data_IF_666352316367
#
_entry.id   IF_666352316367
#
_cell.length_a   1.000
_cell.length_b   1.000
_cell.length_c   1.000
_cell.angle_alpha   90.00
_cell.angle_beta   90.00
_cell.angle_gamma   90.00
#
_symmetry.space_group_name_H-M   'P 1'
#
loop_
_entity.id
_entity.type
_entity.pdbx_description
1 polymer ?
#
# COMPACT_ATOMS: atom_id res chain seq x y z
N UNK A 1 41.32 -37.05 -65.53
CA UNK A 1 42.79 -36.82 -65.69
C UNK A 1 43.12 -36.76 -63.87
N UNK A 2 43.13 -37.91 -63.03
CA UNK A 2 44.65 -38.65 -62.84
C UNK A 2 45.46 -37.49 -62.64
N UNK A 3 45.76 -37.31 -60.78
CA UNK A 3 47.03 -38.14 -60.16
C UNK A 3 47.31 -38.12 -58.70
N UNK A 4 46.85 -38.89 -57.72
CA UNK A 4 47.47 -39.54 -57.11
C UNK A 4 48.55 -39.22 -56.20
N UNK A 5 49.08 -39.11 -55.25
CA UNK A 5 49.95 -39.87 -54.20
C UNK A 5 50.46 -39.17 -53.18
N UNK A 6 49.82 -40.16 -52.10
CA UNK A 6 51.10 -40.60 -50.91
C UNK A 6 51.75 -39.92 -50.24
N UNK A 7 51.50 -39.78 -48.99
CA UNK A 7 51.41 -40.30 -47.82
C UNK A 7 52.72 -40.24 -47.15
N UNK A 8 53.06 -40.44 -45.68
CA UNK A 8 53.69 -41.02 -45.01
C UNK A 8 53.48 -41.00 -43.43
N UNK A 9 53.89 -41.78 -43.05
CA UNK A 9 53.66 -42.20 -41.43
C UNK A 9 54.38 -41.50 -40.74
N UNK A 10 54.46 -41.18 -39.54
CA UNK A 10 55.25 -40.58 -38.41
C UNK A 10 55.29 -40.64 -37.26
N UNK A 11 55.54 -41.43 -36.60
CA UNK A 11 55.98 -41.55 -35.08
C UNK A 11 55.78 -40.75 -34.14
N UNK A 12 54.70 -40.95 -33.23
CA UNK A 12 54.58 -41.03 -31.67
C UNK A 12 55.98 -40.13 -30.67
N UNK A 13 55.74 -38.98 -30.16
CA UNK A 13 56.55 -39.03 -29.11
C UNK A 13 55.31 -38.59 -27.85
N UNK A 14 54.92 -39.25 -26.85
CA UNK A 14 54.04 -38.64 -25.64
C UNK A 14 54.95 -38.04 -24.64
N UNK A 15 54.77 -36.99 -24.77
CA UNK A 15 55.39 -35.68 -23.48
C UNK A 15 53.77 -34.97 -22.61
N UNK A 16 54.63 -35.63 -21.51
CA UNK A 16 53.58 -35.63 -19.80
C UNK A 16 54.23 -34.69 -19.71
N UNK A 17 53.65 -33.31 -19.64
CA UNK A 17 53.46 -32.19 -19.15
C UNK A 17 52.21 -31.56 -17.74
N UNK A 18 52.64 -32.17 -17.02
CA UNK A 18 51.82 -31.76 -15.97
C UNK A 18 51.89 -29.83 -15.75
N UNK A 19 50.94 -29.43 -16.05
CA UNK A 19 50.60 -28.16 -15.94
C UNK A 19 49.22 -27.72 -14.57
N UNK A 20 49.75 -27.25 -13.81
CA UNK A 20 49.18 -26.91 -12.52
C UNK A 20 48.55 -25.83 -12.63
N UNK A 21 46.86 -26.35 -12.56
CA UNK A 21 46.06 -25.50 -12.82
C UNK A 21 45.97 -24.38 -11.60
N UNK A 22 46.68 -23.29 -11.24
CA UNK A 22 46.39 -22.23 -10.32
C UNK A 22 44.85 -21.34 -10.51
N UNK A 23 43.56 -22.01 -9.77
CA UNK A 23 42.69 -21.17 -9.70
C UNK A 23 42.40 -20.27 -9.24
N UNK A 24 42.73 -19.05 -10.42
CA UNK A 24 42.77 -17.54 -9.85
C UNK A 24 41.13 -17.19 -9.75
N UNK A 25 40.47 -17.49 -8.60
CA UNK A 25 39.39 -16.93 -8.37
C UNK A 25 39.04 -15.54 -8.77
N UNK A 26 38.61 -15.16 -9.95
CA UNK A 26 37.92 -13.60 -10.13
C UNK A 26 37.34 -13.80 -9.44
N UNK A 27 36.83 -12.88 -8.51
CA UNK A 27 36.24 -12.45 -7.33
C UNK A 27 35.13 -11.68 -8.38
N UNK A 28 34.44 -11.76 -9.10
CA UNK A 28 33.84 -10.95 -9.52
C UNK A 28 32.67 -10.26 -8.56
N UNK A 29 33.15 -8.87 -8.25
CA UNK A 29 32.52 -8.12 -7.21
C UNK A 29 31.30 -7.31 -7.97
N UNK A 30 30.46 -7.83 -8.30
CA UNK A 30 29.25 -7.37 -8.78
C UNK A 30 28.85 -6.18 -7.79
N UNK A 31 29.24 -5.17 -7.99
CA UNK A 31 28.47 -3.94 -6.69
C UNK A 31 27.01 -3.65 -7.94
N UNK A 32 26.27 -4.76 -7.62
CA UNK A 32 24.70 -4.40 -7.95
C UNK A 32 24.26 -4.50 -6.97
N UNK A 33 23.73 -2.90 -6.58
CA UNK A 33 23.15 -2.63 -5.65
C UNK A 33 21.84 -3.67 -5.97
N UNK A 34 21.60 -4.58 -5.26
CA UNK A 34 20.68 -5.19 -4.89
C UNK A 34 19.25 -5.12 -4.93
N UNK A 35 18.46 -4.78 -6.11
CA UNK A 35 17.04 -4.43 -6.04
C UNK A 35 16.21 -5.53 -5.27
N UNK A 36 15.58 -4.44 -4.37
CA UNK A 36 14.81 -5.51 -3.02
C UNK A 36 13.44 -5.73 -4.14
N UNK A 37 13.39 -7.09 -4.09
CA UNK A 37 12.07 -7.79 -4.33
C UNK A 37 11.56 -8.57 -3.50
N UNK A 38 10.49 -9.16 -3.00
CA UNK A 38 9.74 -9.60 -2.31
C UNK A 38 8.40 -8.94 -1.46
N UNK A 39 7.80 -9.44 -0.50
CA UNK A 39 6.60 -8.96 0.08
C UNK A 39 7.97 -8.07 1.64
N UNK A 40 6.93 -7.28 1.71
CA UNK A 40 7.39 -6.54 3.06
C UNK A 40 6.05 -6.57 3.54
N UNK A 41 6.44 -7.59 5.01
CA UNK A 41 5.68 -7.73 5.99
C UNK A 41 6.36 -6.75 7.58
N UNK A 42 5.77 -6.07 7.92
CA UNK A 42 6.19 -5.40 9.10
C UNK A 42 5.58 -4.09 9.14
N UNK A 43 5.70 -3.06 10.05
CA UNK A 43 5.43 -1.60 10.11
C UNK A 43 5.94 -0.54 9.25
N UNK A 44 5.33 -0.24 8.62
CA UNK A 44 5.57 1.30 7.64
C UNK A 44 5.15 2.44 8.15
N UNK A 45 6.08 2.90 9.33
CA UNK A 45 6.09 4.28 10.36
C UNK A 45 6.18 5.39 8.89
N UNK A 46 4.86 6.05 9.30
CA UNK A 46 4.39 7.41 9.06
C UNK A 46 5.08 8.45 9.24
N UNK A 47 5.93 9.31 8.77
CA UNK A 47 6.76 10.88 8.65
C UNK A 47 5.49 11.64 8.86
N UNK A 48 5.37 12.13 10.23
CA UNK A 48 4.39 13.11 9.75
C UNK A 48 4.44 14.24 9.03
N UNK A 49 2.97 14.38 8.48
CA UNK A 49 2.90 15.38 7.07
C UNK A 49 3.62 17.26 7.63
N UNK A 50 4.44 17.86 7.15
CA UNK A 50 4.90 18.87 7.38
C UNK A 50 4.32 19.75 6.57
N UNK A 51 4.61 21.42 6.65
CA UNK A 51 4.48 22.45 5.22
C UNK A 51 6.12 23.15 5.91
N UNK A 52 6.18 23.72 4.71
CA UNK A 52 7.20 24.53 4.06
C UNK A 52 7.01 25.49 3.59
N UNK A 53 6.50 26.56 3.60
CA UNK A 53 5.79 27.64 2.54
C UNK A 53 4.28 26.99 1.92
N UNK A 54 5.01 26.43 0.65
CA UNK A 54 4.27 25.63 -0.15
C UNK A 54 3.72 24.47 -0.28
N UNK A 55 5.36 24.04 0.39
CA UNK A 55 6.05 22.56 -0.22
C UNK A 55 4.89 21.52 1.07
N UNK A 56 4.43 20.63 0.74
CA UNK A 56 4.01 19.42 1.66
C UNK A 56 4.93 18.37 1.16
N UNK A 57 5.60 17.42 2.75
CA UNK A 57 6.38 16.78 3.27
C UNK A 57 5.95 15.95 3.93
N UNK A 58 6.28 14.58 4.03
CA UNK A 58 5.84 13.40 4.63
C UNK A 58 3.77 13.32 4.80
N UNK A 59 3.60 12.43 5.42
CA UNK A 59 2.44 11.93 5.12
C UNK A 59 1.14 12.75 5.04
N UNK A 60 0.25 12.20 4.20
CA UNK A 60 -0.61 13.55 3.97
C UNK A 60 -2.07 12.75 3.53
N UNK A 61 -3.72 13.93 3.44
CA UNK A 61 -4.87 13.04 2.83
C UNK A 61 -5.13 14.67 2.07
N UNK A 62 -5.84 14.66 1.35
CA UNK A 62 -6.81 15.40 0.29
C UNK A 62 -7.87 14.70 0.06
N UNK A 63 -8.98 15.57 -0.29
CA UNK A 63 -10.17 15.36 -1.13
C UNK A 63 -10.32 16.40 -2.38
N UNK A 64 -10.69 15.18 -4.03
CA UNK A 64 -10.54 16.02 -4.73
C UNK A 64 -12.33 15.87 -4.63
N UNK A 65 -13.08 17.05 -5.57
CA UNK A 65 -13.85 17.19 -5.41
C UNK A 65 -14.75 16.75 -7.02
N UNK A 66 -16.21 16.31 -6.89
CA UNK A 66 -16.45 15.93 -8.03
C UNK A 66 -16.39 16.49 -9.37
N UNK A 67 -15.41 15.54 -10.41
CA UNK A 67 -15.01 15.95 -11.92
C UNK A 67 -14.51 16.62 -11.75
N UNK A 68 -13.23 16.27 -10.51
CA UNK A 68 -11.65 16.76 -10.74
C UNK A 68 -10.85 15.77 -10.91
N UNK A 69 -9.65 15.91 -10.67
CA UNK A 69 -8.47 15.01 -10.65
C UNK A 69 -7.86 15.04 -9.58
N UNK A 70 -6.90 14.00 -9.44
CA UNK A 70 -6.15 13.73 -8.17
C UNK A 70 -5.18 14.65 -8.25
N UNK A 71 -4.46 15.05 -9.42
CA UNK A 71 -3.39 16.09 -10.01
C UNK A 71 -3.97 17.07 -9.57
N UNK A 72 -4.52 17.90 -10.81
CA UNK A 72 -5.32 19.48 -10.39
C UNK A 72 -6.43 19.67 -9.38
N UNK A 73 -7.16 18.72 -9.14
CA UNK A 73 -8.22 18.98 -8.16
C UNK A 73 -9.47 19.51 -9.33
N UNK A 74 -10.15 20.01 -8.89
CA UNK A 74 -10.64 21.40 -7.30
C UNK A 74 -10.21 20.15 -6.31
N UNK A 75 -9.46 20.80 -5.37
CA UNK A 75 -9.06 20.12 -4.31
C UNK A 75 -10.50 20.47 -2.91
N UNK A 76 -11.30 20.17 -2.14
CA UNK A 76 -11.89 20.09 -1.34
C UNK A 76 -10.90 21.21 -0.19
N UNK A 77 -11.36 22.50 0.72
CA UNK A 77 -10.65 23.27 1.44
C UNK A 77 -11.05 22.52 2.90
N UNK A 78 -9.93 21.56 3.53
CA UNK A 78 -10.04 21.92 5.12
C UNK A 78 -9.25 23.27 5.77
N UNK A 79 -10.95 23.68 6.44
CA UNK A 79 -10.38 25.00 7.17
C UNK A 79 -9.31 24.74 8.52
N UNK A 80 -9.34 23.33 8.92
CA UNK A 80 -8.48 23.28 9.94
C UNK A 80 -7.47 22.69 9.76
N UNK A 81 -7.07 22.87 8.24
CA UNK A 81 -5.56 22.30 8.20
C UNK A 81 -4.66 23.69 8.24
N UNK A 82 -3.27 23.29 8.52
CA UNK A 82 -2.49 24.59 8.45
C UNK A 82 -2.08 25.00 6.78
N UNK A 83 -2.18 23.78 5.99
CA UNK A 83 -1.33 24.25 4.75
C UNK A 83 -2.46 25.52 3.94
N UNK A 84 -1.66 26.50 3.80
CA UNK A 84 -2.51 27.78 2.85
C UNK A 84 -3.60 27.06 1.56
N UNK A 85 -4.80 27.18 1.88
CA UNK A 85 -5.66 27.34 1.26
C UNK A 85 -6.38 25.97 1.36
N UNK A 86 -6.39 25.20 2.70
CA UNK A 86 -6.93 23.74 3.37
C UNK A 86 -6.71 22.89 2.54
N UNK A 87 -5.88 23.14 1.37
CA UNK A 87 -6.34 21.86 0.19
C UNK A 87 -5.52 20.13 0.39
N UNK A 88 -5.18 20.33 1.79
CA UNK A 88 -3.97 19.13 2.11
C UNK A 88 -4.01 19.04 4.10
N UNK A 89 -4.27 18.06 4.38
CA UNK A 89 -4.99 17.59 5.47
C UNK A 89 -3.46 16.82 6.22
N UNK A 90 -3.08 17.19 6.65
CA UNK A 90 -1.30 16.77 7.21
C UNK A 90 -1.60 15.51 8.28
N UNK A 91 -1.22 14.36 7.89
CA UNK A 91 -1.32 13.50 8.89
C UNK A 91 -0.04 12.85 10.24
N UNK A 92 -0.28 12.61 11.41
CA UNK A 92 0.88 12.39 11.90
C UNK A 92 0.66 10.95 12.95
N UNK A 93 1.75 10.31 12.67
CA UNK A 93 1.85 9.13 13.57
C UNK A 93 1.25 8.43 14.59
N UNK A 94 -0.06 7.37 14.72
CA UNK A 94 -0.93 7.08 15.38
C UNK A 94 -0.27 6.60 16.40
N UNK A 95 -0.55 5.51 17.32
CA UNK A 95 -0.36 4.93 18.79
C UNK A 95 0.82 3.63 18.51
N UNK A 96 0.49 3.15 17.72
CA UNK A 96 1.16 2.04 16.66
C UNK A 96 2.26 2.70 15.60
N UNK A 97 2.23 3.93 15.48
CA UNK A 97 3.32 4.48 14.72
C UNK A 97 2.97 4.63 12.91
N UNK A 98 2.09 3.75 12.13
CA UNK A 98 2.07 3.88 11.17
C UNK A 98 1.06 2.84 10.59
N UNK A 99 1.16 2.00 9.61
CA UNK A 99 0.31 1.06 8.79
C UNK A 99 1.05 -0.47 8.99
N UNK A 100 0.54 -0.97 9.75
CA UNK A 100 1.01 -2.79 9.47
C UNK A 100 0.86 -3.61 8.57
N UNK A 101 1.50 -3.48 7.80
CA UNK A 101 1.06 -5.19 6.81
C UNK A 101 1.39 -6.55 7.52
N UNK A 102 0.70 -7.36 6.84
CA UNK A 102 0.32 -8.29 7.27
C UNK A 102 -0.71 -8.82 8.50
N UNK A 103 -1.30 -7.60 8.86
CA UNK A 103 -2.18 -7.61 10.71
C UNK A 103 -3.49 -6.59 9.81
N UNK A 104 -4.30 -6.77 11.10
CA UNK A 104 -5.03 -5.45 10.96
C UNK A 104 -4.65 -4.24 12.08
N UNK A 105 -5.13 -3.36 12.13
CA UNK A 105 -5.37 -2.04 13.26
C UNK A 105 -7.01 -1.90 13.05
N UNK A 106 -8.08 -2.58 13.74
CA UNK A 106 -9.21 -2.81 13.47
C UNK A 106 -9.39 -1.38 14.12
N UNK A 107 -10.71 -0.88 14.03
CA UNK A 107 -11.64 0.40 14.78
C UNK A 107 -11.46 -0.05 16.16
N UNK A 108 -11.72 1.10 16.87
CA UNK A 108 -11.35 0.77 18.28
C UNK A 108 -13.39 0.04 18.51
N UNK A 109 -13.93 -0.30 19.81
CA UNK A 109 -15.21 -0.13 20.16
C UNK A 109 -15.56 0.83 21.72
N UNK A 110 -15.87 1.51 21.35
CA UNK A 110 -16.93 2.27 20.74
C UNK A 110 -15.81 3.21 19.49
N UNK A 111 -16.14 2.96 18.16
CA UNK A 111 -15.23 3.96 17.04
C UNK A 111 -15.07 5.27 17.06
N UNK A 112 -16.06 6.07 18.00
CA UNK A 112 -16.56 7.35 17.78
C UNK A 112 -16.91 7.81 19.40
N UNK A 113 -16.60 8.76 19.37
CA UNK A 113 -17.24 9.78 20.41
C UNK A 113 -18.52 10.65 20.59
N UNK A 114 -19.15 10.87 21.86
CA UNK A 114 -20.31 11.43 21.60
C UNK A 114 -20.27 12.46 20.23
N UNK A 115 -19.60 13.29 20.22
CA UNK A 115 -19.17 14.11 19.18
C UNK A 115 -19.54 13.73 17.78
N UNK A 116 -19.16 12.57 17.70
CA UNK A 116 -18.72 12.13 16.16
C UNK A 116 -17.01 11.92 15.86
N UNK A 117 -16.43 12.39 17.05
CA UNK A 117 -14.73 12.32 16.47
C UNK A 117 -14.18 10.66 16.48
N UNK A 118 -13.69 10.09 15.69
CA UNK A 118 -12.79 8.71 15.23
C UNK A 118 -12.10 8.96 16.53
N UNK A 119 -12.15 7.12 16.87
CA UNK A 119 -11.34 7.19 18.47
C UNK A 119 -10.19 5.78 17.23
N UNK A 120 -10.37 5.87 16.01
CA UNK A 120 -9.45 4.99 15.23
C UNK A 120 -8.12 6.07 14.70
N UNK A 121 -6.84 5.45 16.27
CA UNK A 121 -6.34 6.19 16.42
C UNK A 121 -4.59 5.29 16.19
N UNK A 122 -4.64 3.91 15.70
CA UNK A 122 -3.67 3.68 15.88
C UNK A 122 -2.69 3.39 14.95
N UNK A 123 -3.04 3.84 13.29
CA UNK A 123 -1.89 3.97 12.13
C UNK A 123 -1.68 5.02 12.26
N UNK A 124 -2.24 6.43 12.21
CA UNK A 124 -2.56 7.54 12.37
C UNK A 124 -2.97 8.42 13.85
N UNK A 125 -3.08 9.76 14.16
CA UNK A 125 -3.22 10.11 15.35
C UNK A 125 -4.54 10.84 14.46
N UNK A 126 -6.01 10.54 15.15
CA UNK A 126 -7.39 11.15 14.79
C UNK A 126 -7.08 12.93 14.36
N UNK A 127 -7.41 13.20 13.17
CA UNK A 127 -6.90 14.37 12.74
C UNK A 127 -8.53 15.27 12.42
N UNK A 128 -8.59 16.74 12.86
CA UNK A 128 -9.17 17.69 12.42
C UNK A 128 -9.86 17.87 11.44
N UNK A 129 -10.82 17.73 10.73
CA UNK A 129 -11.70 17.92 9.26
C UNK A 129 -13.15 18.37 9.15
N UNK A 130 -13.38 19.21 8.78
CA UNK A 130 -14.24 20.06 8.80
C UNK A 130 -15.14 19.83 10.79
N UNK A 131 -14.21 20.16 11.27
CA UNK A 131 -14.55 20.30 12.66
C UNK A 131 -14.47 19.00 13.61
N UNK A 132 -14.66 18.04 12.72
CA UNK A 132 -14.60 17.00 13.28
C UNK A 132 -13.22 15.86 13.36
N UNK A 133 -13.06 15.06 14.29
CA UNK A 133 -11.61 14.32 14.16
C UNK A 133 -12.02 12.94 13.11
N UNK A 134 -11.00 12.98 12.22
CA UNK A 134 -10.93 11.11 10.72
C UNK A 134 -9.83 10.92 11.52
N UNK A 135 -10.22 9.63 11.94
CA UNK A 135 -8.98 8.18 11.89
C UNK A 135 -9.07 7.50 10.49
N UNK A 136 -8.08 6.38 10.89
CA UNK A 136 -7.71 5.92 9.47
C UNK A 136 -7.42 3.85 10.65
N UNK A 137 -8.07 2.91 10.03
CA UNK A 137 -8.28 1.61 10.50
C UNK A 137 -7.81 0.55 9.34
N UNK A 138 -7.95 -0.27 9.62
CA UNK A 138 -7.54 -1.55 8.88
C UNK A 138 -8.49 -2.51 9.51
N UNK A 139 -9.72 -3.03 9.15
CA UNK A 139 -10.57 -3.70 9.34
C UNK A 139 -10.85 -5.25 8.49
N UNK A 140 -10.98 -6.39 9.35
CA UNK A 140 -10.88 -7.71 8.53
C UNK A 140 -12.76 -7.69 7.79
N UNK A 141 -13.21 -7.19 7.71
CA UNK A 141 -14.79 -6.66 7.64
C UNK A 141 -14.82 -5.53 7.00
N UNK A 142 -14.40 -5.24 5.33
CA UNK A 142 -15.08 -4.10 5.22
C UNK A 142 -16.40 -3.52 5.80
N UNK A 143 -16.21 -1.58 6.24
CA UNK A 143 -17.45 -1.52 7.16
C UNK A 143 -18.48 -1.26 6.26
N UNK A 144 -18.43 -0.70 4.95
CA UNK A 144 -19.75 -0.25 4.22
C UNK A 144 -20.12 -1.10 3.32
N UNK A 145 -19.47 -2.26 2.99
CA UNK A 145 -19.32 -3.80 2.19
C UNK A 145 -20.13 -4.96 2.98
N UNK A 146 -19.97 -4.88 4.22
CA UNK A 146 -19.72 -6.12 5.06
C UNK A 146 -18.88 -7.58 4.67
N UNK A 147 -18.39 -7.01 3.58
CA UNK A 147 -17.22 -8.53 3.48
C UNK A 147 -16.23 -8.40 4.08
N UNK A 148 -16.09 -9.88 4.15
CA UNK A 148 -14.26 -9.94 4.26
C UNK A 148 -13.42 -9.40 3.44
N UNK A 149 -12.46 -9.09 4.05
CA UNK A 149 -11.33 -8.25 3.42
C UNK A 149 -9.91 -9.00 3.79
N UNK A 150 -8.85 -9.21 2.89
CA UNK A 150 -7.27 -9.68 3.56
C UNK A 150 -6.69 -8.62 4.23
N UNK A 151 -5.97 -8.52 4.53
CA UNK A 151 -4.99 -7.94 5.49
C UNK A 151 -4.00 -7.01 4.43
N UNK A 152 -3.81 -5.87 4.90
CA UNK A 152 -2.71 -5.27 3.88
C UNK A 152 -1.49 -6.08 3.99
N UNK A 153 -1.15 -6.10 2.71
CA UNK A 153 0.12 -6.75 1.71
C UNK A 153 0.90 -5.45 0.70
N UNK A 154 2.01 -5.49 1.37
CA UNK A 154 2.51 -4.70 0.22
C UNK A 154 4.05 -5.99 -0.60
N UNK A 155 4.24 -5.43 -1.59
CA UNK A 155 5.17 -6.40 -2.67
C UNK A 155 6.33 -4.96 -3.28
N UNK A 156 7.41 -5.20 -3.09
CA UNK A 156 8.51 -4.35 -4.00
C UNK A 156 9.11 -5.28 -4.97
N UNK A 157 8.86 -4.55 -5.99
CA UNK A 157 9.88 -4.97 -7.11
C UNK A 157 10.55 -3.92 -7.92
N UNK A 158 12.33 -3.73 -8.24
CA UNK A 158 12.45 -3.01 -8.43
C UNK A 158 13.18 -1.28 -7.57
N UNK A 159 12.44 -1.88 -6.75
CA UNK A 159 12.49 -0.20 -5.74
C UNK A 159 10.77 0.31 -6.18
N UNK A 160 9.91 -0.39 -6.75
CA UNK A 160 8.34 -0.03 -7.02
C UNK A 160 7.53 -0.48 -5.33
N UNK A 161 6.63 -0.12 -4.65
CA UNK A 161 5.47 -0.93 -4.53
C UNK A 161 4.65 -0.93 -5.13
N UNK A 162 3.90 -2.30 -4.69
CA UNK A 162 2.09 -2.40 -4.96
C UNK A 162 2.21 -2.70 -3.79
N UNK A 163 0.64 -1.89 -3.17
CA UNK A 163 -0.10 -2.64 -1.96
C UNK A 163 -1.77 -2.80 -2.45
N UNK A 164 -2.04 -4.38 -1.93
CA UNK A 164 -3.24 -4.59 -1.34
C UNK A 164 -3.80 -3.66 0.10
N UNK A 165 -4.24 -2.64 -0.06
CA UNK A 165 -5.04 -1.70 0.75
C UNK A 165 -6.91 -2.12 1.04
N UNK A 166 -7.05 -2.75 0.52
CA UNK A 166 -8.33 -3.10 0.51
C UNK A 166 -9.42 -2.79 1.72
N UNK A 167 -8.48 -3.50 2.52
CA UNK A 167 -9.33 -3.25 4.38
C UNK A 167 -8.91 -1.85 5.00
N UNK A 168 -8.71 -0.73 4.26
CA UNK A 168 -8.04 0.37 4.64
C UNK A 168 -9.68 0.60 4.62
N UNK A 169 -9.94 1.51 5.64
CA UNK A 169 -11.54 2.44 6.09
C UNK A 169 -11.15 3.98 6.69
N UNK A 170 -11.54 4.42 6.48
CA UNK A 170 -11.92 5.85 7.47
C UNK A 170 -12.84 6.36 8.29
N UNK A 171 -12.56 6.64 8.84
CA UNK A 171 -13.96 6.91 9.98
C UNK A 171 -14.10 8.03 10.11
N UNK A 172 -15.70 9.23 10.67
CA UNK A 172 -15.40 10.65 10.79
C UNK A 172 -17.22 10.98 10.70
N UNK A 173 -17.34 11.47 11.97
CA UNK A 173 -18.33 11.84 12.17
C UNK A 173 -19.81 10.48 12.20
N UNK A 174 -19.61 10.08 13.12
CA UNK A 174 -20.17 8.91 13.35
C UNK A 174 -20.56 7.94 11.55
N UNK A 175 -19.45 7.85 10.72
CA UNK A 175 -19.76 7.37 9.52
C UNK A 175 -18.24 6.26 9.33
N UNK A 176 -18.32 5.53 8.81
CA UNK A 176 -17.19 4.74 8.30
C UNK A 176 -16.91 4.62 6.87
N UNK A 177 -16.38 4.84 6.02
CA UNK A 177 -15.80 5.24 4.89
C UNK A 177 -14.97 4.22 4.49
N UNK A 178 -15.11 3.09 3.24
CA UNK A 178 -13.91 2.53 2.40
C UNK A 178 -13.49 3.32 1.85
N UNK A 179 -12.06 3.53 2.39
CA UNK A 179 -11.10 4.41 1.44
C UNK A 179 -10.43 3.51 1.13
N UNK A 180 -10.11 1.89 0.67
CA UNK A 180 -9.21 0.99 -0.05
C UNK A 180 -8.86 1.16 -1.36
N UNK A 181 -7.55 0.61 -1.60
CA UNK A 181 -6.90 0.19 -2.61
C UNK A 181 -6.57 -1.07 -2.93
N UNK A 182 -7.02 -1.85 -3.97
CA UNK A 182 -8.05 -1.70 -4.57
C UNK A 182 -9.77 -1.10 -3.75
N UNK A 183 -10.58 -0.97 -3.88
CA UNK A 183 -11.99 -0.82 -3.01
C UNK A 183 -12.32 -2.58 -2.47
N UNK A 184 -13.23 -2.46 -1.57
CA UNK A 184 -14.14 -3.61 -1.25
C UNK A 184 -14.80 -3.60 -2.54
N UNK A 185 -15.51 -5.18 -3.05
CA UNK A 185 -16.76 -5.19 -3.78
C UNK A 185 -17.74 -4.89 -2.89
N UNK A 186 -18.86 -4.56 -3.80
CA UNK A 186 -19.78 -4.26 -2.84
C UNK A 186 -20.41 -5.16 -2.31
N UNK A 187 -21.41 -5.54 -1.20
CA UNK A 187 -21.62 -6.83 -0.42
C UNK A 187 -23.06 -6.68 -1.13
N UNK A 188 -23.14 -8.46 -0.99
CA UNK A 188 -24.63 -9.22 -1.79
C UNK A 188 -25.45 -8.48 -0.82
N UNK A 189 -25.92 -7.36 -0.71
CA UNK A 189 -26.82 -6.72 0.24
C UNK A 189 -28.43 -6.96 -0.92
N UNK A 190 -29.77 -6.03 -0.60
CA UNK A 190 -30.51 -6.12 -1.05
C UNK A 190 -30.15 -5.75 -2.90
N UNK A 191 -30.73 -6.32 -3.61
CA UNK A 191 -30.58 -5.87 -5.16
C UNK A 191 -31.58 -4.78 -5.36
N UNK A 192 -30.75 -3.38 -5.91
CA UNK A 192 -31.40 -2.82 -6.52
C UNK A 192 -31.38 -2.98 -8.34
N UNK A 193 -32.64 -3.08 -8.66
CA UNK A 193 -33.14 -3.14 -10.03
C UNK A 193 -32.36 -2.08 -11.21
N UNK A 194 -31.14 -2.39 -11.83
CA UNK A 194 -31.08 -1.25 -12.38
C UNK A 194 -29.36 -0.66 -12.04
N UNK A 195 -29.11 -1.32 -11.12
CA UNK A 195 -27.99 -0.95 -10.30
C UNK A 195 -26.97 -1.24 -10.50
N UNK A 196 -25.18 -1.41 -11.08
CA UNK A 196 -24.47 -2.32 -10.81
C UNK A 196 -23.90 -2.40 -9.23
N UNK A 197 -24.38 -3.46 -8.52
CA UNK A 197 -23.83 -3.59 -6.87
C UNK A 197 -22.20 -2.76 -7.05
N UNK A 198 -21.48 -3.56 -7.85
CA UNK A 198 -19.87 -3.88 -7.93
C UNK A 198 -19.54 -1.79 -7.74
N UNK A 199 -20.02 -0.73 -8.01
CA UNK A 199 -19.93 0.68 -8.02
C UNK A 199 -20.57 1.55 -6.59
N UNK A 200 -20.90 0.37 -5.97
CA UNK A 200 -22.11 0.75 -4.49
C UNK A 200 -21.52 0.26 -3.58
N UNK A 201 -21.29 0.94 -2.24
CA UNK A 201 -21.15 0.61 -0.85
C UNK A 201 -22.63 -0.07 -0.73
N UNK A 202 -22.89 -0.53 0.22
CA UNK A 202 -24.60 -0.82 1.01
C UNK A 202 -24.32 -0.44 2.25
N UNK A 203 -24.94 1.07 2.62
CA UNK A 203 -25.12 0.95 4.19
C UNK A 203 -26.06 0.11 4.75
N UNK A 204 -25.31 -0.21 6.07
CA UNK A 204 -26.32 -1.11 6.78
C UNK A 204 -27.10 -0.37 7.86
N UNK A 205 -26.93 0.65 8.21
CA UNK A 205 -27.49 1.92 9.05
C UNK A 205 -28.90 2.22 8.24
N UNK A 206 -28.85 2.98 7.22
CA UNK A 206 -29.45 3.67 6.29
C UNK A 206 -30.60 2.13 5.39
N UNK A 207 -30.35 1.31 5.28
CA UNK A 207 -30.76 0.27 4.30
C UNK A 207 -30.97 0.18 3.39
N UNK A 208 -29.60 0.70 2.03
CA UNK A 208 -29.94 1.53 1.50
C UNK A 208 -28.34 1.38 0.15
N UNK A 209 -28.28 1.64 -0.98
CA UNK A 209 -27.02 1.36 -1.35
C UNK A 209 -26.77 3.15 -1.16
N UNK A 210 -25.66 3.32 -1.54
CA UNK A 210 -24.99 4.88 -1.18
C UNK A 210 -23.85 4.57 -2.35
N UNK A 211 -23.74 6.00 -2.87
CA UNK A 211 -22.90 5.91 -4.19
C UNK A 211 -23.42 6.36 -5.39
N UNK A 212 -22.93 6.75 -6.74
CA UNK A 212 -23.42 6.76 -8.12
C UNK A 212 -23.10 5.75 -9.00
N UNK A 213 -23.93 5.22 -9.27
CA UNK A 213 -23.99 3.99 -10.72
C UNK A 213 -22.92 3.90 -11.60
N UNK A 214 -22.31 5.14 -12.34
CA UNK A 214 -20.75 4.93 -12.99
C UNK A 214 -19.27 5.11 -11.71
N UNK A 215 -19.88 4.93 -10.48
CA UNK A 215 -18.40 5.00 -9.67
C UNK A 215 -17.67 3.46 -9.99
N UNK A 216 -16.56 3.46 -9.95
CA UNK A 216 -15.68 2.55 -10.85
C UNK A 216 -15.55 1.76 -9.54
N UNK A 217 -15.73 0.63 -10.47
CA UNK A 217 -16.18 -0.73 -9.74
C UNK A 217 -15.22 -0.77 -8.24
N UNK A 218 -15.65 -2.01 -7.35
CA UNK A 218 -14.56 -1.84 -6.07
C UNK A 218 -13.23 -2.95 -6.15
N UNK A 219 -13.12 -2.82 -7.69
CA UNK A 219 -11.77 -3.59 -8.35
C UNK A 219 -10.79 -2.72 -8.72
N UNK A 220 -10.64 -0.81 -7.93
CA UNK A 220 -10.07 -0.30 -8.46
C UNK A 220 -8.52 -0.36 -8.35
N UNK A 221 -7.27 0.18 -8.80
CA UNK A 221 -6.01 0.14 -8.82
C UNK A 221 -5.38 -0.17 -7.36
N UNK A 222 -4.83 -1.09 -7.15
CA UNK A 222 -3.48 -0.97 -5.69
C UNK A 222 -3.19 0.31 -5.18
N UNK A 223 -2.71 0.00 -4.41
CA UNK A 223 -1.92 1.41 -4.12
C UNK A 223 -0.29 1.35 -4.55
N UNK A 224 0.30 2.45 -4.79
CA UNK A 224 1.18 1.67 -5.53
C UNK A 224 2.32 3.47 -4.61
N UNK A 225 3.99 3.19 -5.15
CA UNK A 225 4.28 3.71 -4.54
C UNK A 225 6.09 3.68 -4.60
N UNK A 226 7.29 3.98 -4.08
CA UNK A 226 8.39 3.67 -3.91
C UNK A 226 9.18 3.54 -2.88
N UNK A 227 10.18 2.20 -2.99
CA UNK A 227 10.89 2.23 -1.97
C UNK A 227 12.38 2.49 -2.09
N UNK A 228 13.83 2.64 -1.32
CA UNK A 228 14.63 2.51 -1.08
C UNK A 228 14.98 1.59 -0.27
N UNK A 229 15.89 1.05 -0.69
CA UNK A 229 15.70 -0.62 0.22
C UNK A 229 17.47 -0.25 1.15
N UNK A 230 18.04 0.87 1.18
CA UNK A 230 19.15 1.26 1.59
C UNK A 230 18.87 2.10 3.27
N UNK A 231 17.93 3.06 2.60
CA UNK A 231 17.40 4.21 3.76
C UNK A 231 15.89 3.45 4.39
N UNK A 232 15.17 2.21 3.61
CA UNK A 232 14.10 1.74 4.10
C UNK A 232 13.27 3.07 3.97
N UNK A 233 13.34 3.93 3.23
CA UNK A 233 12.50 5.10 3.21
C UNK A 233 11.29 4.19 1.68
N UNK A 234 10.28 5.25 2.28
CA UNK A 234 9.05 4.21 0.89
C UNK A 234 8.40 5.98 0.92
N UNK A 235 7.30 5.67 -0.11
CA UNK A 235 6.31 6.81 -0.17
C UNK A 235 5.39 5.71 -0.93
N UNK A 236 4.11 5.75 -0.23
CA UNK A 236 2.88 5.02 -1.02
C UNK A 236 1.58 5.72 -1.15
N UNK A 237 1.31 6.29 -2.42
CA UNK A 237 -0.46 7.01 -2.79
C UNK A 237 -1.16 5.54 -3.50
N UNK A 238 -2.46 6.61 -3.30
CA UNK A 238 -3.55 5.83 -4.07
C UNK A 238 -5.22 6.39 -3.59
N UNK A 239 -5.75 6.82 -4.75
CA UNK A 239 -7.52 7.21 -4.33
C UNK A 239 -8.56 6.34 -4.06
N UNK A 240 -9.30 6.67 -3.78
CA UNK A 240 -10.58 5.83 -3.55
C UNK A 240 -11.80 7.04 -3.60
N UNK A 241 -12.91 6.74 -4.37
CA UNK A 241 -14.26 6.94 -4.51
C UNK A 241 -14.71 7.21 -3.01
N UNK A 242 -15.17 8.22 -2.42
CA UNK A 242 -16.01 8.33 -1.28
C UNK A 242 -17.51 8.02 -1.80
N UNK A 243 -18.00 6.89 -0.99
CA UNK A 243 -19.40 6.79 -1.12
C UNK A 243 -20.19 7.06 0.09
N UNK A 244 -20.97 7.31 0.09
CA UNK A 244 -21.88 8.13 0.77
C UNK A 244 -21.61 9.09 1.76
N UNK A 245 -22.42 9.73 2.97
CA UNK A 245 -22.53 10.83 3.50
C UNK A 245 -22.36 12.38 2.69
N UNK A 246 -21.78 13.45 3.16
CA UNK A 246 -21.71 14.61 2.88
C UNK A 246 -20.73 14.89 2.06
N UNK A 247 -19.89 14.02 1.37
CA UNK A 247 -18.84 13.66 0.53
C UNK A 247 -19.14 13.12 -0.72
N UNK A 248 -20.03 12.25 -0.57
CA UNK A 248 -20.50 10.98 -1.69
C UNK A 248 -20.01 11.68 -3.39
N UNK A 249 -18.99 10.85 -3.79
CA UNK A 249 -18.72 11.20 -5.09
C UNK A 249 -17.29 12.05 -4.70
N UNK A 250 -17.38 12.62 -3.95
CA UNK A 250 -15.78 12.94 -3.45
C UNK A 250 -14.48 11.61 -3.82
N UNK A 251 -13.20 12.37 -4.14
CA UNK A 251 -12.22 11.36 -4.36
C UNK A 251 -11.20 11.31 -3.36
N UNK A 252 -11.12 10.57 -2.41
CA UNK A 252 -10.25 11.20 -1.12
C UNK A 252 -8.58 10.18 -2.13
N UNK A 253 -7.39 11.10 -1.73
CA UNK A 253 -6.30 10.88 -2.27
C UNK A 253 -5.14 10.66 -0.56
N UNK A 254 -4.75 9.54 -0.75
CA UNK A 254 -3.49 9.33 0.35
C UNK A 254 -2.53 9.07 -0.25
N UNK A 255 -1.53 9.66 0.72
CA UNK A 255 0.16 9.94 0.67
C UNK A 255 0.48 9.42 1.97
N UNK A 256 1.17 8.34 2.00
CA UNK A 256 1.79 7.60 2.85
C UNK A 256 3.46 7.88 2.69
N UNK A 257 3.99 8.26 3.44
CA UNK A 257 5.66 8.19 3.66
C UNK A 257 6.32 7.92 4.97
N UNK A 258 7.29 7.95 4.48
CA UNK A 258 8.21 7.38 5.86
C UNK A 258 9.17 5.85 6.33
N UNK A 259 9.41 5.31 6.71
CA UNK A 259 9.86 4.29 6.93
C UNK A 259 9.84 2.92 7.44
N UNK A 260 10.04 1.92 6.67
CA UNK A 260 10.08 0.69 7.13
C UNK A 260 10.58 -0.47 8.19
N UNK A 261 9.95 -1.05 9.05
CA UNK A 261 10.63 -1.79 9.70
C UNK A 261 9.94 -3.29 9.56
N UNK A 262 10.72 -4.05 9.03
CA UNK A 262 10.23 -5.04 9.39
C UNK A 262 9.85 -6.21 10.70
N UNK A 263 8.78 -7.09 10.57
CA UNK A 263 9.13 -7.77 11.59
C UNK A 263 9.90 -8.74 11.76
N UNK A 264 10.15 -8.90 13.02
CA UNK A 264 11.75 -9.68 13.27
C UNK A 264 10.79 -10.96 12.87
N UNK A 265 11.83 -11.54 12.13
CA UNK A 265 11.84 -12.97 11.32
C UNK A 265 11.02 -13.85 12.85
N UNK A 266 9.99 -14.63 13.03
CA UNK A 266 9.51 -15.67 13.75
C UNK A 266 10.85 -17.21 14.11
N UNK A 267 11.08 -17.03 15.01
CA UNK A 267 12.83 -18.04 15.05
C UNK A 267 12.16 -19.21 14.21
N UNK A 268 12.96 -19.51 13.05
CA UNK A 268 13.15 -20.76 12.52
C UNK A 268 13.17 -21.80 12.92
N UNK A 269 12.47 -22.63 13.51
CA UNK A 269 12.25 -24.15 14.03
C UNK A 269 12.41 -25.07 13.13
N UNK A 270 14.41 -24.45 12.28
CA UNK A 270 14.29 -25.80 11.96
C UNK A 270 14.74 -27.42 12.70
N UNK A 271 14.29 -28.35 12.47
CA UNK A 271 14.34 -29.40 13.23
C UNK A 271 15.38 -29.63 13.53
N UNK A 272 16.11 -30.39 14.46
CA UNK A 272 17.06 -31.08 14.84
C UNK A 272 18.06 -31.34 14.03
N UNK A 273 18.99 -31.51 13.37
CA UNK A 273 19.73 -32.54 12.51
C UNK A 273 19.86 -33.81 13.26
N UNK A 274 19.23 -34.86 13.45
CA UNK A 274 20.05 -36.12 13.11
C UNK A 274 21.01 -36.40 13.10
N UNK A 275 21.82 -36.13 13.55
CA UNK A 275 23.10 -36.96 13.29
C UNK A 275 23.01 -38.96 13.54
N UNK A 276 23.22 -39.64 12.45
CA UNK A 276 23.11 -40.90 12.78
C UNK A 276 24.79 -41.10 12.41
#
# INVERSE_FOLDING_TARGET
MMTTRRGRRGRLLIAVAAAALTLASAGCSSDGTATASGDLVGLFRLDPGTVDGSSVSGSWFRMVQPAGTPKDGPFMPNGDSPVQGGTVTLLSPGSEGGLRVGGFQSEPTPGFSSDGNSLSGSIMKPTRFFGVDFGASTNAVDPQTRRAVVAPSVRVEGGKLTANLTAWAASWNNQEFNQGAPKAPAAAGPQVPGVAQATRAWDWVQQKWLGQDDASSGDGPPATGTYDASSRHYTLEWTSLIVGGPFNGFTGVWHLEGTYEPSAAAPSTAPPSTTR
#
